data_IF_142745590667
#
_entry.id   IF_142745590667
#
_cell.length_a   1.000
_cell.length_b   1.000
_cell.length_c   1.000
_cell.angle_alpha   90.00
_cell.angle_beta   90.00
_cell.angle_gamma   90.00
#
_symmetry.space_group_name_H-M   'P 1'
#
loop_
_entity.id
_entity.type
_entity.pdbx_description
1 polymer ?
#
# COMPACT_ATOMS: atom_id res chain seq x y z
N UNK A 1 3.43 5.86 20.80
CA UNK A 1 3.38 4.57 19.41
C UNK A 1 2.85 3.26 20.68
N UNK A 2 2.01 2.71 20.90
CA UNK A 2 1.30 1.48 21.40
C UNK A 2 -0.05 2.24 21.85
N UNK A 3 -0.87 2.42 21.50
CA UNK A 3 -2.35 2.74 21.75
C UNK A 3 -3.08 2.20 20.37
N UNK A 4 -3.02 2.51 19.14
CA UNK A 4 -3.65 1.57 17.97
C UNK A 4 -4.12 0.41 18.14
N UNK A 5 -3.18 -0.40 18.25
CA UNK A 5 -2.92 -1.61 18.69
C UNK A 5 -4.00 -2.03 19.67
N UNK A 6 -4.07 -1.25 20.72
CA UNK A 6 -4.92 -1.41 21.87
C UNK A 6 -6.52 -1.65 21.62
N UNK A 7 -6.83 -1.52 20.39
CA UNK A 7 -8.28 -0.76 20.51
C UNK A 7 -8.75 -2.12 19.13
N UNK A 8 -8.09 -2.83 18.44
CA UNK A 8 -8.40 -3.41 17.69
C UNK A 8 -8.82 -4.83 17.87
N UNK A 9 -7.88 -5.13 18.84
CA UNK A 9 -7.48 -6.85 19.64
C UNK A 9 -8.83 -6.69 20.65
N UNK A 10 -8.83 -5.35 21.61
CA UNK A 10 -9.67 -5.84 22.36
C UNK A 10 -11.66 -6.24 22.19
N UNK A 11 -11.30 -5.61 20.96
CA UNK A 11 -12.67 -6.37 20.50
C UNK A 11 -13.22 -7.36 19.42
N UNK A 12 -11.99 -7.83 18.82
CA UNK A 12 -12.03 -9.37 18.61
C UNK A 12 -12.16 -10.10 19.28
N UNK A 13 -11.86 -10.37 20.43
CA UNK A 13 -11.92 -10.83 22.02
C UNK A 13 -13.13 -10.97 22.70
N UNK A 14 -13.62 -9.67 22.58
CA UNK A 14 -14.99 -9.92 23.17
C UNK A 14 -16.16 -9.86 22.41
N UNK A 15 -16.02 -9.85 21.00
CA UNK A 15 -17.07 -11.08 20.54
C UNK A 15 -17.32 -12.49 20.63
N UNK A 16 -16.38 -13.19 21.49
CA UNK A 16 -16.30 -14.50 21.52
C UNK A 16 -17.21 -14.92 22.50
N UNK A 17 -17.67 -14.01 23.26
CA UNK A 17 -18.40 -14.54 24.61
C UNK A 17 -20.08 -13.74 24.39
N UNK A 18 -21.01 -14.05 23.45
CA UNK A 18 -22.32 -13.32 23.30
C UNK A 18 -23.21 -12.77 24.61
N UNK A 19 -23.15 -13.82 25.45
CA UNK A 19 -24.00 -13.47 26.95
C UNK A 19 -23.33 -12.99 27.77
N UNK A 20 -22.04 -12.56 27.65
CA UNK A 20 -21.29 -11.83 28.65
C UNK A 20 -21.48 -10.39 28.35
N UNK A 21 -21.70 -9.66 26.66
CA UNK A 21 -21.26 -8.49 25.71
C UNK A 21 -22.75 -7.73 26.27
N UNK A 22 -24.29 -8.19 26.38
CA UNK A 22 -25.24 -7.65 26.48
C UNK A 22 -25.77 -7.27 27.95
N UNK A 23 -24.87 -7.61 28.75
CA UNK A 23 -25.20 -7.25 30.39
C UNK A 23 -24.47 -6.50 31.11
N UNK A 24 -23.02 -5.70 30.42
CA UNK A 24 -22.23 -5.29 30.72
C UNK A 24 -22.13 -3.84 30.51
N UNK A 25 -22.00 -3.72 28.91
CA UNK A 25 -22.43 -2.28 28.27
C UNK A 25 -23.66 -0.97 27.98
N UNK A 26 -23.24 -0.15 28.71
CA UNK A 26 -23.79 0.84 28.23
C UNK A 26 -24.32 1.22 26.90
N UNK A 27 -24.94 1.73 26.13
CA UNK A 27 -25.55 1.78 24.99
C UNK A 27 -24.28 2.42 24.21
N UNK A 28 -24.21 3.77 24.92
CA UNK A 28 -23.25 4.47 24.20
C UNK A 28 -21.85 3.97 24.24
N UNK A 29 -21.22 3.13 25.20
CA UNK A 29 -20.25 2.48 25.09
C UNK A 29 -19.61 1.58 23.19
N UNK A 30 -21.08 0.65 23.87
CA UNK A 30 -21.01 -0.37 22.41
C UNK A 30 -21.28 0.25 21.51
N UNK A 31 -22.05 1.36 21.13
CA UNK A 31 -21.63 2.31 19.71
C UNK A 31 -20.70 2.97 19.51
N UNK A 32 -19.72 3.25 20.96
CA UNK A 32 -18.44 4.22 20.78
C UNK A 32 -17.64 2.62 20.28
N UNK A 33 -17.79 1.63 20.71
CA UNK A 33 -16.49 0.93 20.26
C UNK A 33 -16.74 0.21 19.06
N UNK A 34 -17.67 0.18 18.15
CA UNK A 34 -18.42 0.12 16.92
C UNK A 34 -17.58 1.46 16.02
N UNK A 35 -18.09 2.45 16.53
CA UNK A 35 -16.98 2.94 15.80
C UNK A 35 -16.05 3.59 15.67
N UNK A 36 -15.01 2.83 16.90
CA UNK A 36 -13.68 3.13 16.78
C UNK A 36 -12.93 1.48 15.32
N UNK A 37 -14.01 0.87 15.31
CA UNK A 37 -13.80 -0.15 14.55
C UNK A 37 -13.97 0.31 12.71
N UNK A 38 -15.04 1.21 12.37
CA UNK A 38 -15.39 1.86 11.81
C UNK A 38 -14.71 3.09 11.10
N UNK A 39 -13.98 3.91 12.05
CA UNK A 39 -13.05 5.27 11.65
C UNK A 39 -11.26 4.80 11.43
N UNK A 40 -11.18 3.41 12.12
CA UNK A 40 -10.08 2.58 11.18
C UNK A 40 -10.39 1.65 9.83
N UNK A 41 -11.42 1.76 9.77
CA UNK A 41 -12.10 1.21 8.69
C UNK A 41 -12.64 2.44 7.00
N UNK A 42 -12.86 3.21 7.08
CA UNK A 42 -12.77 4.44 6.35
C UNK A 42 -11.85 4.30 5.76
N UNK A 43 -11.44 3.01 4.91
CA UNK A 43 -10.84 3.06 3.58
C UNK A 43 -11.98 3.62 2.17
N UNK A 44 -11.26 4.45 1.45
CA UNK A 44 -11.56 5.39 0.42
C UNK A 44 -11.14 4.44 -0.90
N UNK A 45 -11.34 4.11 -1.96
CA UNK A 45 -10.60 3.52 -3.16
C UNK A 45 -10.90 5.00 -3.97
N UNK A 46 -9.85 5.39 -4.46
CA UNK A 46 -10.29 6.41 -6.10
C UNK A 46 -9.60 5.09 -7.06
N UNK A 47 -10.54 5.87 -8.19
CA UNK A 47 -10.27 5.08 -9.46
C UNK A 47 -9.30 5.50 -10.27
N UNK A 48 -7.91 4.91 -10.08
CA UNK A 48 -6.38 5.02 -11.17
C UNK A 48 -6.73 4.64 -12.06
N UNK A 49 -6.38 4.77 -13.24
CA UNK A 49 -6.47 3.97 -14.61
C UNK A 49 -5.34 2.82 -14.41
N UNK A 50 -4.95 1.97 -15.04
CA UNK A 50 -3.79 1.15 -14.93
C UNK A 50 -2.43 1.80 -14.41
N UNK A 51 -2.03 2.16 -13.42
CA UNK A 51 -1.06 2.63 -13.08
C UNK A 51 -0.25 2.08 -13.61
N UNK A 52 0.85 2.36 -14.77
CA UNK A 52 2.15 2.19 -15.25
C UNK A 52 3.13 2.52 -14.25
N UNK A 53 3.55 1.61 -14.00
CA UNK A 53 5.17 0.89 -13.28
C UNK A 53 5.84 1.40 -14.08
N UNK A 54 7.49 1.87 -14.04
CA UNK A 54 8.81 1.76 -14.81
C UNK A 54 9.00 0.22 -14.85
N UNK A 55 9.53 -0.52 -16.07
CA UNK A 55 9.55 -2.01 -15.64
C UNK A 55 11.13 -2.09 -16.39
N UNK A 56 11.79 -3.00 -16.17
CA UNK A 56 12.82 -3.43 -16.38
C UNK A 56 12.79 -4.76 -17.46
N UNK A 57 12.86 -4.74 -18.62
CA UNK A 57 13.00 -5.46 -19.99
C UNK A 57 11.30 -6.45 -19.63
N UNK A 58 10.16 -5.90 -19.34
CA UNK A 58 9.16 -5.79 -19.07
C UNK A 58 8.48 -6.13 -17.14
N UNK A 59 9.76 -6.27 -16.29
CA UNK A 59 9.86 -7.09 -15.00
C UNK A 59 9.11 -5.61 -14.53
N UNK A 60 8.19 -5.79 -13.87
CA UNK A 60 7.32 -4.25 -13.50
C UNK A 60 8.56 -4.02 -12.06
N UNK A 61 8.52 -2.80 -11.75
CA UNK A 61 9.31 -2.46 -10.18
C UNK A 61 8.34 -2.35 -9.61
N UNK A 62 7.60 -3.40 -9.28
CA UNK A 62 5.91 -2.96 -8.23
C UNK A 62 5.86 -4.40 -7.56
N UNK A 63 5.82 -4.58 -6.76
CA UNK A 63 4.98 -5.77 -5.68
C UNK A 63 6.12 -6.45 -5.12
N UNK A 64 6.06 -7.39 -4.67
CA UNK A 64 6.46 -8.62 -3.58
C UNK A 64 7.70 -8.84 -4.07
N UNK A 65 8.87 -9.27 -3.81
CA UNK A 65 10.01 -9.99 -4.73
C UNK A 65 9.72 -11.40 -5.09
N UNK A 66 8.83 -12.08 -4.62
CA UNK A 66 8.21 -13.70 -5.34
C UNK A 66 7.15 -13.28 -6.37
N UNK A 67 7.09 -11.97 -6.78
CA UNK A 67 6.59 -11.88 -8.17
C UNK A 67 7.49 -11.31 -9.05
N UNK A 68 8.18 -10.30 -8.89
CA UNK A 68 9.28 -9.96 -9.60
C UNK A 68 10.29 -10.70 -10.15
N UNK A 69 10.99 -11.29 -9.10
CA UNK A 69 11.79 -12.46 -9.55
C UNK A 69 11.80 -13.65 -10.25
N UNK A 70 10.48 -14.30 -10.51
CA UNK A 70 10.61 -15.03 -11.58
C UNK A 70 10.25 -14.36 -12.74
N UNK A 71 10.04 -13.11 -12.86
CA UNK A 71 9.80 -12.22 -14.33
C UNK A 71 10.91 -11.86 -14.60
N UNK A 72 12.06 -11.69 -13.63
CA UNK A 72 13.64 -11.68 -14.43
C UNK A 72 14.48 -12.91 -14.39
N UNK A 73 13.55 -13.90 -14.47
CA UNK A 73 14.49 -15.31 -14.28
C UNK A 73 13.96 -15.38 -15.72
N UNK A 74 12.93 -15.92 -16.53
CA UNK A 74 12.16 -15.84 -17.36
C UNK A 74 12.70 -14.80 -18.40
N UNK A 75 13.21 -13.95 -18.05
CA UNK A 75 14.26 -12.52 -19.41
C UNK A 75 15.35 -13.00 -19.23
N UNK A 76 15.94 -14.03 -18.33
CA UNK A 76 17.19 -14.34 -18.62
C UNK A 76 18.36 -13.84 -17.60
N UNK A 77 17.49 -13.55 -16.65
CA UNK A 77 18.52 -13.20 -15.70
C UNK A 77 18.63 -14.59 -14.34
N UNK A 78 19.50 -14.51 -13.85
CA UNK A 78 20.36 -15.73 -13.16
C UNK A 78 20.86 -15.14 -11.87
N UNK A 79 20.36 -15.83 -10.96
CA UNK A 79 20.28 -15.02 -9.17
C UNK A 79 21.65 -15.58 -8.97
N UNK A 80 22.44 -14.68 -8.32
CA UNK A 80 23.86 -14.68 -7.86
C UNK A 80 24.22 -14.62 -6.53
N UNK A 81 25.58 -14.85 -5.73
CA UNK A 81 25.74 -15.22 -4.24
C UNK A 81 27.08 -14.29 -4.14
N UNK A 82 26.55 -13.18 -3.99
CA UNK A 82 28.17 -12.47 -3.78
C UNK A 82 28.71 -12.94 -2.65
N UNK A 83 30.48 -12.70 -2.14
CA UNK A 83 31.14 -13.38 -0.84
C UNK A 83 30.25 -12.15 0.40
N UNK A 84 29.91 -11.58 0.08
CA UNK A 84 29.44 -10.23 0.76
C UNK A 84 27.96 -10.04 1.00
N UNK A 85 27.53 -10.62 0.61
CA UNK A 85 25.80 -9.88 0.39
C UNK A 85 25.22 -8.99 1.21
N UNK A 86 24.53 -8.08 1.53
CA UNK A 86 24.12 -6.87 1.66
C UNK A 86 22.20 -7.51 1.89
N UNK A 87 22.10 -7.21 3.06
CA UNK A 87 21.01 -7.36 3.92
C UNK A 87 19.84 -7.06 2.71
N UNK A 88 18.67 -7.91 2.63
CA UNK A 88 17.36 -7.31 1.52
C UNK A 88 17.88 -7.05 0.55
N UNK A 89 18.86 -7.44 0.08
CA UNK A 89 19.30 -7.77 -1.60
C UNK A 89 19.43 -8.46 -2.70
N UNK A 90 18.75 -8.76 -3.14
CA UNK A 90 19.09 -10.14 -3.98
C UNK A 90 19.67 -9.55 -5.73
N UNK A 91 20.91 -10.02 -5.78
CA UNK A 91 21.69 -10.61 -7.13
C UNK A 91 21.90 -11.18 -8.32
N UNK A 92 21.60 -10.47 -8.87
CA UNK A 92 21.83 -11.51 -10.71
C UNK A 92 22.62 -11.25 -11.42
N UNK A 93 22.92 -11.97 -12.10
CA UNK A 93 23.89 -11.63 -14.10
C UNK A 93 22.66 -12.04 -14.91
N UNK A 94 23.37 -11.33 -15.86
CA UNK A 94 22.19 -12.01 -17.21
C UNK A 94 22.47 -10.52 -18.13
N UNK A 95 21.61 -10.68 -19.24
CA UNK A 95 21.45 -9.59 -20.62
C UNK A 95 21.24 -9.03 -20.35
N UNK A 96 20.94 -7.92 -20.16
CA UNK A 96 20.21 -6.17 -19.97
C UNK A 96 20.33 -5.14 -21.10
N UNK A 97 19.23 -5.70 -21.87
CA UNK A 97 19.07 -5.40 -23.96
C UNK A 97 20.45 -5.82 -24.38
N UNK A 98 20.86 -6.80 -24.18
CA UNK A 98 21.63 -7.77 -25.13
C UNK A 98 23.25 -7.48 -24.42
N UNK A 99 23.36 -6.81 -23.47
CA UNK A 99 24.58 -6.08 -22.84
C UNK A 99 24.95 -7.41 -21.52
N UNK A 100 25.72 -7.82 -21.35
CA UNK A 100 26.16 -8.20 -19.96
C UNK A 100 26.41 -7.21 -19.07
N UNK A 101 25.90 -7.80 -17.66
CA UNK A 101 24.88 -7.02 -16.88
C UNK A 101 25.10 -7.57 -15.69
N UNK A 102 25.26 -6.81 -14.55
CA UNK A 102 24.64 -7.23 -13.06
C UNK A 102 23.88 -6.97 -12.34
N UNK A 103 22.90 -6.84 -11.46
CA UNK A 103 21.51 -6.71 -11.45
C UNK A 103 21.74 -6.91 -9.30
N UNK A 104 21.57 -5.18 -9.25
CA UNK A 104 20.81 -5.42 -7.61
C UNK A 104 19.59 -5.20 -7.59
N UNK A 105 18.87 -6.02 -6.83
CA UNK A 105 17.18 -6.03 -6.43
C UNK A 105 17.28 -5.39 -4.99
N UNK A 106 16.64 -4.06 -4.31
CA UNK A 106 16.43 -3.80 -3.49
C UNK A 106 15.16 -4.05 -2.65
N UNK A 107 15.02 -5.07 -1.68
CA UNK A 107 13.69 -4.87 -0.82
C UNK A 107 13.82 -4.85 0.21
N UNK A 108 12.26 -3.88 1.08
CA UNK A 108 11.99 -3.46 1.83
C UNK A 108 12.44 -5.12 2.85
N UNK A 109 12.75 -5.07 4.48
CA UNK A 109 13.29 -6.10 5.02
C UNK A 109 12.06 -6.60 5.56
N UNK A 110 11.36 -5.54 6.00
CA UNK A 110 9.80 -6.46 6.81
C UNK A 110 8.62 -6.51 5.80
N UNK A 111 8.57 -5.75 4.65
CA UNK A 111 7.26 -6.20 3.94
C UNK A 111 7.32 -6.96 2.29
N UNK A 112 8.70 -7.25 2.31
CA UNK A 112 9.92 -8.06 0.73
C UNK A 112 9.33 -6.91 -0.28
N UNK A 113 8.75 -6.05 -0.38
CA UNK A 113 8.39 -5.37 -1.07
C UNK A 113 9.60 -4.92 -2.22
N UNK A 114 9.23 -4.61 -3.17
CA UNK A 114 10.54 -4.03 -4.10
C UNK A 114 10.36 -1.99 -3.56
N UNK A 115 11.99 -1.66 -3.63
CA UNK A 115 12.41 -0.81 -2.88
C UNK A 115 13.22 0.20 -4.54
N UNK A 116 13.91 -0.54 -4.92
CA UNK A 116 14.65 0.24 -5.93
C UNK A 116 15.25 -1.35 -6.96
N UNK A 117 15.94 -0.81 -8.10
CA UNK A 117 16.96 -1.47 -8.79
C UNK A 117 17.87 -0.98 -9.55
N UNK A 118 19.22 -1.58 -9.28
CA UNK A 118 20.47 -0.88 -9.73
C UNK A 118 21.09 -2.02 -10.39
N UNK A 119 20.97 -1.23 -12.26
CA UNK A 119 21.52 -2.54 -13.20
C UNK A 119 23.38 -1.60 -13.59
N UNK A 120 23.90 -3.03 -13.56
CA UNK A 120 25.52 -2.71 -14.31
C UNK A 120 26.10 -2.93 -15.05
N UNK A 121 26.23 -2.20 -16.23
CA UNK A 121 26.74 -3.09 -17.36
C UNK A 121 28.50 -2.71 -17.72
N UNK A 122 28.82 -3.65 -17.78
CA UNK A 122 30.69 -3.39 -18.09
C UNK A 122 31.34 -4.15 -17.13
N UNK A 123 32.55 -4.53 -16.66
CA UNK A 123 33.49 -2.81 -16.65
C UNK A 123 33.97 -2.82 -17.92
N UNK A 124 33.74 -1.50 -18.85
CA UNK A 124 34.80 -1.48 -20.14
C UNK A 124 36.26 -0.77 -20.12
N UNK A 125 37.17 -1.16 -20.49
CA UNK A 125 38.50 -1.56 -21.00
C UNK A 125 38.73 -0.19 -21.91
N UNK A 126 38.10 0.11 -22.50
CA UNK A 126 37.89 1.16 -23.88
C UNK A 126 36.86 2.32 -23.61
N UNK A 127 37.47 3.38 -23.36
CA UNK A 127 36.28 4.48 -23.71
C UNK A 127 35.46 4.35 -24.66
N UNK A 128 35.92 3.86 -25.87
CA UNK A 128 34.81 4.31 -27.01
C UNK A 128 33.58 2.90 -27.24
N UNK A 129 34.03 1.74 -26.39
CA UNK A 129 33.30 0.56 -26.31
C UNK A 129 32.16 1.03 -24.69
N UNK A 130 32.13 1.89 -23.94
CA UNK A 130 31.29 2.11 -22.85
C UNK A 130 30.63 3.50 -23.85
N UNK A 131 31.36 4.39 -24.62
CA UNK A 131 30.20 5.39 -25.24
C UNK A 131 28.98 4.73 -26.31
N UNK A 132 29.30 3.73 -27.11
CA UNK A 132 29.02 3.22 -27.83
C UNK A 132 27.76 2.03 -27.18
N UNK A 133 27.95 1.85 -26.19
CA UNK A 133 27.26 1.15 -25.18
C UNK A 133 26.05 1.77 -24.47
N UNK A 134 26.33 3.29 -24.00
CA UNK A 134 26.32 3.84 -23.02
C UNK A 134 24.70 4.66 -24.25
N UNK A 135 24.86 4.87 -25.54
CA UNK A 135 24.74 5.80 -25.90
C UNK A 135 23.35 4.51 -26.65
N UNK A 136 23.67 3.33 -27.08
CA UNK A 136 22.58 2.33 -27.12
C UNK A 136 21.65 2.05 -26.72
N UNK A 137 22.03 2.22 -25.06
CA UNK A 137 21.27 1.61 -23.92
C UNK A 137 20.05 2.87 -23.89
N UNK A 138 20.73 4.04 -23.47
CA UNK A 138 20.11 5.17 -23.66
C UNK A 138 18.92 5.56 -24.49
N UNK A 139 19.22 5.23 -25.90
CA UNK A 139 18.31 5.15 -27.20
C UNK A 139 17.47 4.12 -26.93
N UNK A 140 17.51 3.06 -26.28
CA UNK A 140 16.87 1.55 -25.93
C UNK A 140 15.67 2.29 -24.62
N UNK A 141 16.04 2.83 -23.80
CA UNK A 141 14.95 3.25 -22.62
C UNK A 141 14.48 4.70 -22.73
N UNK A 142 15.07 5.53 -23.88
CA UNK A 142 14.14 7.27 -24.30
C UNK A 142 13.09 6.30 -25.32
N UNK A 143 13.14 5.52 -25.99
CA UNK A 143 12.10 4.59 -27.01
C UNK A 143 10.91 4.17 -26.12
N UNK A 144 11.50 3.35 -24.55
CA UNK A 144 10.24 3.30 -24.03
C UNK A 144 10.02 4.01 -23.06
N UNK A 145 10.81 5.23 -22.01
CA UNK A 145 10.28 5.55 -21.15
C UNK A 145 10.04 7.32 -21.24
N UNK A 146 10.58 8.07 -22.59
CA UNK A 146 10.87 8.61 -22.98
C UNK A 146 12.38 9.47 -22.67
N UNK A 147 12.58 11.06 -22.77
CA UNK A 147 13.86 11.29 -22.92
C UNK A 147 14.95 11.52 -21.43
N UNK A 148 15.97 11.35 -21.38
CA UNK A 148 16.56 11.95 -20.30
C UNK A 148 17.29 13.26 -20.50
N UNK A 149 16.89 13.87 -19.28
CA UNK A 149 18.13 15.05 -19.10
C UNK A 149 19.22 15.15 -18.08
N UNK A 150 20.23 15.91 -18.84
CA UNK A 150 21.48 16.14 -18.41
C UNK A 150 21.13 16.91 -16.65
N UNK A 151 22.19 16.14 -15.57
CA UNK A 151 22.43 17.31 -14.46
C UNK A 151 23.62 17.24 -14.73
N UNK A 152 24.33 18.20 -13.46
CA UNK A 152 25.26 19.06 -13.51
C UNK A 152 26.38 18.22 -12.84
N UNK A 153 26.06 17.19 -12.29
CA UNK A 153 27.23 16.16 -12.06
C UNK A 153 27.61 14.92 -13.12
N UNK A 154 27.44 15.43 -14.54
CA UNK A 154 27.48 14.46 -15.42
C UNK A 154 26.35 13.42 -15.86
N UNK A 155 25.53 12.81 -14.88
CA UNK A 155 24.55 12.05 -14.60
C UNK A 155 23.48 12.50 -15.59
N UNK A 156 22.75 11.62 -16.23
CA UNK A 156 21.26 11.33 -17.21
C UNK A 156 20.36 11.10 -16.38
N UNK A 157 19.25 11.56 -16.28
CA UNK A 157 18.09 11.09 -15.80
C UNK A 157 17.07 11.56 -16.67
N UNK A 158 15.51 10.23 -16.21
CA UNK A 158 14.59 10.34 -16.78
C UNK A 158 13.81 10.78 -15.36
N UNK A 159 12.51 10.80 -15.34
CA UNK A 159 11.54 11.54 -14.44
C UNK A 159 10.00 11.31 -15.15
N UNK A 160 9.18 10.86 -15.08
CA UNK A 160 8.16 11.10 -15.38
C UNK A 160 7.12 10.49 -14.69
N UNK A 161 5.54 10.25 -15.18
CA UNK A 161 4.60 9.67 -14.27
C UNK A 161 4.69 8.14 -13.75
N UNK A 162 5.93 7.61 -14.08
CA UNK A 162 6.06 6.05 -14.04
C UNK A 162 6.62 5.92 -13.21
N UNK A 163 7.83 6.63 -12.87
CA UNK A 163 9.10 6.61 -12.21
C UNK A 163 10.16 7.16 -12.37
N UNK A 164 11.51 7.04 -12.01
CA UNK A 164 12.70 7.61 -11.94
C UNK A 164 13.62 6.83 -12.29
N UNK A 165 14.33 7.09 -13.68
CA UNK A 165 15.90 6.52 -14.49
C UNK A 165 16.67 7.18 -14.01
N UNK A 166 17.83 6.88 -13.27
CA UNK A 166 19.72 7.50 -13.13
C UNK A 166 20.55 6.55 -14.26
N UNK A 167 21.19 7.52 -15.08
CA UNK A 167 22.23 6.89 -15.77
C UNK A 167 23.53 7.66 -15.22
N UNK A 168 24.36 7.08 -14.68
CA UNK A 168 25.66 7.51 -13.67
C UNK A 168 26.82 6.30 -14.04
N UNK A 169 28.21 6.93 -14.56
CA UNK A 169 29.44 6.33 -14.66
C UNK A 169 29.81 6.03 -13.34
N UNK A 170 30.26 4.80 -13.20
CA UNK A 170 31.58 4.54 -12.38
C UNK A 170 32.95 4.05 -12.90
N UNK A 171 33.86 5.07 -12.23
CA UNK A 171 35.26 4.86 -12.69
C UNK A 171 35.72 4.02 -11.71
N UNK A 172 36.58 3.13 -12.07
CA UNK A 172 37.41 2.21 -11.47
C UNK A 172 38.68 2.17 -11.44
N UNK A 173 39.39 1.74 -10.54
CA UNK A 173 40.78 2.41 -9.78
C UNK A 173 41.50 1.75 -11.12
N UNK A 174 40.99 0.83 -11.81
CA UNK A 174 42.11 0.01 -13.23
C UNK A 174 41.93 1.27 -14.59
N UNK A 175 41.16 2.06 -14.37
CA UNK A 175 40.61 3.01 -15.70
C UNK A 175 39.58 2.52 -16.30
N UNK A 176 39.13 1.01 -15.68
CA UNK A 176 37.70 0.60 -16.60
C UNK A 176 36.42 1.69 -16.39
N UNK A 177 35.30 1.63 -16.94
CA UNK A 177 34.73 2.08 -16.70
C UNK A 177 33.16 1.49 -17.27
N UNK A 178 32.24 1.42 -15.60
CA UNK A 178 30.89 1.18 -15.66
C UNK A 178 29.81 1.43 -15.80
N UNK A 179 28.62 1.31 -16.73
CA UNK A 179 27.43 2.20 -16.89
C UNK A 179 26.55 2.23 -15.92
N UNK A 180 25.93 2.51 -14.75
CA UNK A 180 25.45 2.26 -13.78
C UNK A 180 23.87 2.75 -13.76
N UNK A 181 22.54 2.12 -14.19
CA UNK A 181 20.97 2.36 -14.03
C UNK A 181 20.79 2.05 -12.76
N UNK A 182 20.11 3.22 -11.99
CA UNK A 182 19.16 3.41 -10.65
C UNK A 182 17.77 3.81 -11.18
N UNK A 183 16.91 2.25 -10.77
CA UNK A 183 15.56 3.01 -10.95
C UNK A 183 14.56 2.62 -9.84
N UNK A 184 13.84 3.95 -9.68
CA UNK A 184 12.89 3.83 -9.07
C UNK A 184 11.24 4.25 -9.35
N UNK A 185 10.68 3.71 -9.12
CA UNK A 185 9.34 3.92 -9.09
C UNK A 185 8.88 5.60 -8.38
N UNK A 186 8.07 6.60 -9.16
CA UNK A 186 8.13 8.17 -8.89
C UNK A 186 6.94 8.33 -7.76
N UNK A 187 5.73 7.40 -7.98
CA UNK A 187 4.29 7.35 -7.21
C UNK A 187 4.69 6.36 -6.33
N UNK A 188 3.96 6.55 -5.46
CA UNK A 188 3.62 5.05 -4.68
C UNK A 188 2.68 4.29 -5.40
N UNK A 189 3.76 3.11 -5.43
CA UNK A 189 2.77 2.08 -6.06
C UNK A 189 2.06 1.18 -5.52
N UNK A 190 2.32 0.99 -3.72
CA UNK A 190 1.43 0.81 -2.94
C UNK A 190 0.24 1.47 -2.95
N UNK A 191 -1.76 1.30 -2.85
CA UNK A 191 -1.99 1.63 -2.84
C UNK A 191 -2.88 2.00 -1.19
N UNK A 192 -2.10 1.49 -0.22
CA UNK A 192 -2.67 1.52 0.68
C UNK A 192 -3.69 2.50 1.38
N UNK A 193 -3.08 4.01 0.80
CA UNK A 193 -3.50 5.40 1.32
C UNK A 193 -4.86 5.17 0.37
N UNK A 194 -4.52 4.73 -0.99
CA UNK A 194 -5.60 5.18 -1.93
C UNK A 194 -7.07 4.33 -1.40
N UNK A 195 -6.64 3.23 -0.87
CA UNK A 195 -7.87 1.90 -0.27
C UNK A 195 -8.45 2.64 0.74
N UNK A 196 -7.70 3.50 1.63
CA UNK A 196 -8.73 4.69 2.45
C UNK A 196 -9.14 5.94 2.07
N UNK A 197 -9.17 6.26 0.55
CA UNK A 197 -9.58 7.26 0.03
C UNK A 197 -9.15 7.94 -0.16
N UNK A 198 -7.56 8.41 0.13
CA UNK A 198 -6.51 9.54 0.08
C UNK A 198 -6.03 9.60 -1.09
N UNK A 199 -6.03 11.18 -1.85
CA UNK A 199 -5.10 10.95 -2.50
C UNK A 199 -4.08 11.86 -2.32
N UNK A 200 -2.93 12.03 -3.78
CA UNK A 200 -1.47 12.20 -3.78
C UNK A 200 -0.66 11.13 -2.36
N UNK A 201 0.51 11.90 -2.35
CA UNK A 201 1.75 11.15 -1.70
C UNK A 201 1.41 11.52 0.07
N UNK A 202 0.25 10.71 0.39
CA UNK A 202 0.56 10.70 1.84
C UNK A 202 1.17 10.45 2.77
N UNK A 203 1.57 11.30 3.89
CA UNK A 203 2.64 11.21 4.70
C UNK A 203 2.00 10.65 6.08
N UNK A 204 0.72 11.18 6.22
CA UNK A 204 0.14 11.33 7.95
C UNK A 204 -1.66 11.58 7.83
N UNK A 205 -2.33 10.81 8.28
CA UNK A 205 -3.78 11.28 8.40
C UNK A 205 -4.23 11.51 9.80
N UNK A 206 -4.32 12.65 10.43
CA UNK A 206 -5.28 12.33 11.97
C UNK A 206 -6.25 12.73 11.58
N UNK A 207 -7.06 11.53 12.31
CA UNK A 207 -8.75 12.11 12.07
C UNK A 207 -9.10 12.11 13.98
N UNK A 208 -10.04 13.34 13.72
CA UNK A 208 -10.64 14.06 14.99
C UNK A 208 -11.90 13.86 14.93
N UNK A 209 -12.58 13.07 15.98
CA UNK A 209 -14.00 12.98 16.53
C UNK A 209 -14.56 13.38 17.89
N UNK A 210 -15.22 14.42 17.63
CA UNK A 210 -15.54 14.66 19.19
C UNK A 210 -15.78 14.16 20.02
N UNK A 211 -16.43 12.60 19.72
CA UNK A 211 -16.75 11.04 20.80
C UNK A 211 -15.44 10.57 21.09
N UNK A 212 -14.34 10.25 20.44
CA UNK A 212 -13.61 9.78 20.53
C UNK A 212 -11.74 10.41 20.51
N UNK A 213 -10.95 9.72 20.81
CA UNK A 213 -9.25 9.92 20.40
C UNK A 213 -9.41 9.49 19.54
N UNK A 214 -8.79 10.72 18.39
CA UNK A 214 -8.52 10.94 17.24
C UNK A 214 -7.22 9.52 16.75
N UNK A 215 -7.23 9.37 15.73
CA UNK A 215 -6.85 8.34 14.70
C UNK A 215 -5.73 9.15 14.21
N UNK A 216 -4.44 7.83 14.15
CA UNK A 216 -3.47 8.56 13.49
C UNK A 216 -3.17 7.36 12.62
N UNK A 217 -2.98 7.96 11.13
CA UNK A 217 -2.49 6.91 10.21
C UNK A 217 -1.03 7.27 9.72
N UNK A 218 0.03 6.77 9.57
CA UNK A 218 1.29 6.98 8.36
C UNK A 218 1.74 6.16 7.55
N UNK A 219 1.87 6.93 6.52
CA UNK A 219 2.40 5.60 5.01
C UNK A 219 3.45 6.13 4.71
N UNK A 220 4.34 5.21 4.14
CA UNK A 220 5.69 5.23 3.61
C UNK A 220 5.55 6.34 2.47
N UNK A 221 6.85 6.54 1.62
CA UNK A 221 6.70 7.09 0.69
C UNK A 221 6.54 6.14 -0.37
N UNK A 222 6.36 4.80 -0.34
CA UNK A 222 5.88 3.82 -1.32
C UNK A 222 4.33 3.47 -0.89
N UNK A 223 3.88 4.43 -0.55
CA UNK A 223 2.00 4.16 -0.07
C UNK A 223 1.67 3.08 0.76
N UNK A 224 3.04 2.60 1.50
CA UNK A 224 2.58 1.39 2.25
C UNK A 224 2.09 1.77 3.89
N UNK A 225 1.00 1.63 4.23
CA UNK A 225 0.70 1.76 5.62
C UNK A 225 1.45 1.55 6.80
N UNK A 226 1.77 2.05 7.34
CA UNK A 226 3.04 1.52 8.35
C UNK A 226 1.82 1.68 10.01
N UNK A 227 1.62 0.04 9.59
CA UNK A 227 1.01 -0.69 10.65
C UNK A 227 1.93 -2.12 11.02
N UNK A 228 2.04 -1.78 12.24
CA UNK A 228 3.20 -3.17 12.71
C UNK A 228 2.83 -4.67 12.95
N UNK A 229 1.55 -4.35 13.28
CA UNK A 229 0.69 -5.86 13.31
C UNK A 229 -0.06 -6.28 12.25
N UNK A 230 -0.01 -5.60 11.26
CA UNK A 230 -0.19 -6.26 9.64
C UNK A 230 0.73 -6.74 8.93
N UNK A 231 0.42 -7.85 8.88
CA UNK A 231 1.74 -8.74 8.19
C UNK A 231 1.08 -9.60 6.95
N UNK A 232 2.28 -10.80 6.58
CA UNK A 232 1.91 -11.05 5.62
C UNK A 232 1.14 -10.39 4.21
N UNK A 233 1.55 -9.26 3.92
CA UNK A 233 1.27 -8.60 3.06
C UNK A 233 0.99 -9.34 1.56
N UNK A 234 -0.18 -9.29 0.58
CA UNK A 234 -0.17 -9.11 -0.73
C UNK A 234 -1.21 -8.55 -1.45
N UNK A 235 -0.38 -7.69 -1.99
CA UNK A 235 -0.69 -6.90 -3.17
C UNK A 235 -0.98 -7.79 -4.62
N UNK A 236 -2.30 -6.49 -5.51
CA UNK A 236 -2.44 -7.31 -7.07
C UNK A 236 -1.30 -6.23 -7.97
N UNK A 237 -1.64 -6.75 -8.81
CA UNK A 237 -0.63 -6.40 -10.09
C UNK A 237 -0.71 -4.62 -10.19
N UNK A 238 -1.76 -4.20 -9.58
CA UNK A 238 -2.39 -2.46 -9.43
C UNK A 238 -1.86 -2.30 -8.63
N UNK A 239 -1.12 -2.78 -7.34
CA UNK A 239 -0.33 -2.33 -5.74
C UNK A 239 -1.92 -2.30 -5.02
N UNK A 240 -2.98 -2.29 -5.33
CA UNK A 240 -3.80 -2.59 -4.13
C UNK A 240 -3.95 -4.34 -3.00
N UNK A 241 -3.73 -3.87 -1.84
CA UNK A 241 -3.57 -5.07 -0.81
C UNK A 241 -4.98 -6.01 -1.00
N UNK A 242 -4.72 -7.32 -1.50
CA UNK A 242 -5.57 -8.37 -1.61
C UNK A 242 -5.75 -9.19 -0.36
N UNK A 243 -4.71 -8.94 0.39
CA UNK A 243 -4.97 -9.81 1.72
C UNK A 243 -3.80 -9.56 2.78
N UNK A 244 -3.61 -9.91 3.78
CA UNK A 244 -2.92 -9.41 5.10
C UNK A 244 -3.29 -9.97 6.21
N UNK A 245 -2.24 -10.77 7.26
CA UNK A 245 -2.58 -11.43 8.71
C UNK A 245 -2.67 -9.90 9.21
N UNK A 246 -3.39 -10.43 10.67
CA UNK A 246 -2.97 -9.10 11.51
C UNK A 246 -2.73 -9.82 12.77
N UNK A 247 -1.45 -9.30 13.40
CA UNK A 247 -1.62 -10.11 14.93
C UNK A 247 -2.32 -9.58 15.46
N UNK A 248 -3.05 -10.14 16.59
CA UNK A 248 -3.39 -9.94 17.99
C UNK A 248 -2.69 -9.83 19.07
N UNK A 249 -3.09 -8.63 19.96
CA UNK A 249 -2.30 -8.55 21.19
C UNK A 249 -1.97 -9.81 21.81
N UNK A 250 -2.84 -10.85 21.87
CA UNK A 250 -2.78 -12.46 22.46
C UNK A 250 -2.17 -13.70 22.25
N UNK A 251 -1.06 -12.63 20.52
CA UNK A 251 -0.63 -13.45 19.71
C UNK A 251 -1.30 -14.49 18.62
N UNK A 252 -2.76 -13.91 18.86
CA UNK A 252 -3.59 -14.69 17.55
C UNK A 252 -3.77 -13.79 16.51
N UNK A 253 -3.72 -15.00 15.08
CA UNK A 253 -3.65 -14.40 14.26
C UNK A 253 -5.47 -14.25 13.68
N UNK A 254 -5.60 -13.17 12.67
CA UNK A 254 -6.79 -12.61 12.21
C UNK A 254 -6.41 -12.92 10.33
N UNK A 255 -7.19 -13.27 9.82
CA UNK A 255 -7.21 -12.70 8.29
C UNK A 255 -7.78 -11.78 7.74
N UNK A 256 -7.10 -11.07 6.84
CA UNK A 256 -8.03 -9.80 6.03
C UNK A 256 -7.64 -10.50 4.35
N UNK A 257 -9.36 -9.80 4.13
CA UNK A 257 -9.19 -10.11 2.37
C UNK A 257 -9.66 -8.92 2.25
N UNK A 258 -9.40 -8.51 0.65
CA UNK A 258 -10.20 -6.99 -0.12
C UNK A 258 -10.81 -7.84 -1.18
N UNK A 259 -11.98 -7.06 -1.78
CA UNK A 259 -12.44 -7.27 -2.97
C UNK A 259 -12.56 -6.09 -3.52
N UNK A 260 -12.33 -6.11 -5.02
CA UNK A 260 -12.14 -4.64 -5.87
C UNK A 260 -13.41 -4.86 -6.92
N UNK A 261 -13.84 -3.87 -7.21
CA UNK A 261 -14.45 -3.69 -8.48
C UNK A 261 -13.62 -3.42 -9.89
N UNK A 262 -14.36 -3.56 -11.03
CA UNK A 262 -13.45 -3.52 -12.03
C UNK A 262 -12.82 -1.91 -12.23
N UNK A 263 -13.37 -0.60 -11.66
CA UNK A 263 -12.39 0.30 -11.33
C UNK A 263 -11.78 0.28 -10.44
N UNK A 264 -11.02 -0.65 -9.79
CA UNK A 264 -10.06 -0.96 -8.24
C UNK A 264 -11.18 -0.11 -7.51
N UNK A 265 -12.29 0.38 -7.27
CA UNK A 265 -12.64 0.34 -5.88
C UNK A 265 -13.16 -0.74 -4.92
N UNK A 266 -12.32 -0.55 -3.45
CA UNK A 266 -12.96 -1.60 -2.60
C UNK A 266 -14.48 -1.68 -2.29
N UNK A 267 -14.78 -3.19 -2.73
CA UNK A 267 -17.31 -2.66 -2.60
C UNK A 267 -16.87 -3.79 -1.15
N UNK A 268 -15.59 -4.78 -0.90
CA UNK A 268 -15.80 -5.59 0.36
C UNK A 268 -14.01 -5.87 0.64
N UNK A 269 -14.68 -5.56 2.59
CA UNK A 269 -13.41 -6.27 3.10
C UNK A 269 -13.73 -7.24 4.65
N UNK A 270 -13.23 -8.45 4.43
CA UNK A 270 -13.54 -8.94 5.27
C UNK A 270 -12.33 -9.29 6.51
N UNK A 271 -12.60 -9.48 7.57
CA UNK A 271 -11.53 -9.64 8.73
C UNK A 271 -12.19 -11.25 9.38
N UNK A 272 -11.55 -12.45 9.26
CA UNK A 272 -11.99 -13.61 9.97
C UNK A 272 -10.59 -14.08 11.08
N UNK A 273 -11.17 -13.57 12.24
CA UNK A 273 -10.30 -14.45 13.32
C UNK A 273 -10.05 -15.97 12.96
N UNK A 274 -9.24 -16.12 13.43
CA UNK A 274 -8.71 -17.76 12.89
C UNK A 274 -8.89 -18.70 14.29
N UNK A 275 -8.96 -17.95 15.15
CA UNK A 275 -8.74 -18.65 16.97
C UNK A 275 -10.73 -19.27 17.02
N UNK A 276 -11.46 -17.92 17.17
CA UNK A 276 -12.56 -17.57 17.46
C UNK A 276 -13.44 -18.11 16.03
N UNK A 277 -12.97 -18.33 14.85
CA UNK A 277 -13.85 -18.23 13.65
C UNK A 277 -14.75 -16.60 13.68
N UNK A 278 -14.99 -15.77 14.47
CA UNK A 278 -16.15 -14.89 14.20
C UNK A 278 -15.10 -14.11 12.75
N UNK A 279 -16.38 -13.48 12.02
CA UNK A 279 -16.32 -12.70 11.17
C UNK A 279 -16.87 -11.55 11.30
N UNK A 280 -16.07 -9.91 10.53
CA UNK A 280 -16.76 -9.41 10.21
C UNK A 280 -16.51 -8.76 8.34
N UNK A 281 -17.52 -8.47 8.04
CA UNK A 281 -17.80 -8.12 6.18
C UNK A 281 -17.66 -6.43 7.00
N UNK A 282 -16.80 -5.82 5.73
CA UNK A 282 -17.29 -3.89 5.38
C UNK A 282 -17.72 -4.55 4.06
N UNK A 283 -18.61 -3.55 3.71
CA UNK A 283 -19.17 -3.30 2.34
C UNK A 283 -19.40 -2.21 2.03
N UNK A 284 -18.66 -1.33 0.90
CA UNK A 284 -19.12 0.00 0.37
C UNK A 284 -19.66 0.54 -0.95
N UNK A 285 -20.04 1.64 -0.71
CA UNK A 285 -20.98 2.26 -1.93
C UNK A 285 -20.43 3.49 -1.95
N UNK A 286 -20.04 3.58 -3.51
CA UNK A 286 -19.49 4.99 -4.05
C UNK A 286 -20.81 5.71 -5.43
N UNK A 287 -20.76 7.10 -4.67
CA UNK A 287 -20.80 8.13 -5.60
C UNK A 287 -20.35 7.95 -7.21
N UNK A 288 -20.52 8.55 -8.14
CA UNK A 288 -20.08 8.87 -9.39
C UNK A 288 -18.97 9.16 -9.70
N UNK A 289 -17.91 10.14 -8.42
CA UNK A 289 -16.94 10.67 -8.55
C UNK A 289 -16.11 9.67 -7.60
N UNK A 290 -16.14 8.66 -7.25
CA UNK A 290 -15.76 7.52 -6.92
C UNK A 290 -15.67 8.21 -5.31
N UNK A 291 -16.47 8.39 -4.71
CA UNK A 291 -16.69 8.78 -3.05
C UNK A 291 -17.77 7.86 -2.25
N UNK A 292 -16.53 7.28 -1.48
CA UNK A 292 -17.85 6.17 -0.26
C UNK A 292 -19.09 7.09 0.29
N UNK A 293 -19.72 6.96 -0.56
CA UNK A 293 -21.26 7.40 0.25
C UNK A 293 -21.66 6.60 1.46
N UNK A 294 -21.63 5.32 1.32
CA UNK A 294 -22.29 4.45 2.19
C UNK A 294 -21.32 3.42 2.62
N UNK A 295 -20.99 2.94 3.50
CA UNK A 295 -20.48 1.99 4.87
C UNK A 295 -21.39 0.98 5.04
N UNK A 296 -21.24 -0.15 5.25
CA UNK A 296 -21.85 -1.09 6.10
C UNK A 296 -21.14 -2.34 6.49
N UNK A 297 -21.13 -2.60 7.85
CA UNK A 297 -20.21 -3.49 8.70
C UNK A 297 -21.42 -4.50 9.10
N UNK A 298 -21.37 -5.70 9.18
CA UNK A 298 -22.10 -6.96 9.27
C UNK A 298 -21.02 -7.94 9.81
N UNK A 299 -21.19 -8.21 11.45
CA UNK A 299 -20.28 -9.11 11.97
C UNK A 299 -21.19 -10.02 12.63
N UNK A 300 -20.72 -11.17 12.09
CA UNK A 300 -21.05 -13.08 11.81
C UNK A 300 -20.39 -13.56 13.19
N UNK A 301 -21.32 -14.70 13.90
CA UNK A 301 -21.17 -15.38 15.12
C UNK A 301 -20.30 -16.67 14.16
N UNK A 302 -19.49 -17.77 14.95
CA UNK A 302 -19.14 -18.74 14.28
C UNK A 302 -20.25 -19.28 13.52
N UNK A 303 -21.79 -19.81 13.95
CA UNK A 303 -22.07 -20.68 13.24
C UNK A 303 -22.60 -19.85 12.23
N UNK A 304 -22.37 -18.08 11.65
CA UNK A 304 -22.20 -17.45 10.71
C UNK A 304 -24.00 -16.99 10.73
N UNK A 305 -24.18 -16.84 12.06
CA UNK A 305 -25.32 -16.00 12.20
C UNK A 305 -24.92 -14.66 12.45
N UNK A 306 -25.31 -13.36 12.00
CA UNK A 306 -25.39 -11.71 11.85
C UNK A 306 -25.64 -10.84 13.05
N UNK A 307 -24.73 -10.86 13.80
CA UNK A 307 -25.12 -10.25 15.71
C UNK A 307 -24.83 -9.11 15.93
N UNK A 308 -24.44 -8.56 14.52
CA UNK A 308 -24.08 -7.10 14.43
C UNK A 308 -24.38 -6.43 12.94
N UNK A 309 -25.24 -5.58 12.78
CA UNK A 309 -25.89 -4.84 11.23
C UNK A 309 -25.26 -3.38 11.56
N UNK A 310 -24.69 -2.34 11.08
CA UNK A 310 -24.48 -1.07 11.12
C UNK A 310 -24.01 -0.58 9.45
N UNK A 311 -24.51 0.68 9.60
CA UNK A 311 -24.68 1.01 8.01
C UNK A 311 -24.37 2.97 8.44
N UNK A 312 -23.18 3.37 7.72
CA UNK A 312 -22.83 5.17 8.25
C UNK A 312 -23.12 5.03 6.18
N UNK A 313 -24.05 6.18 6.76
CA UNK A 313 -24.02 6.96 4.99
C UNK A 313 -23.10 8.20 5.56
N UNK A 314 -22.21 9.21 4.34
CA UNK A 314 -21.23 9.76 4.48
C UNK A 314 -21.42 11.41 3.89
N UNK A 315 -21.78 12.42 4.42
CA UNK A 315 -21.74 13.71 4.02
C UNK A 315 -20.49 14.61 4.17
N UNK A 316 -19.85 14.71 2.86
CA UNK A 316 -18.45 15.55 2.52
C UNK A 316 -18.59 16.52 2.37
N UNK A 317 -18.13 17.31 3.10
CA UNK A 317 -18.35 18.63 3.15
C UNK A 317 -17.27 20.05 2.68
N UNK A 318 -15.99 19.58 3.04
CA UNK A 318 -14.91 20.44 2.71
C UNK A 318 -13.76 19.66 2.55
N UNK A 319 -12.83 20.11 1.54
CA UNK A 319 -11.80 19.33 1.09
C UNK A 319 -10.36 19.90 1.23
N UNK A 320 -9.26 19.08 1.24
CA UNK A 320 -8.23 20.35 0.96
C UNK A 320 -7.51 20.25 -0.55
N UNK A 321 -6.63 20.63 -1.38
CA UNK A 321 -6.48 21.22 -2.52
C UNK A 321 -6.05 19.82 -3.33
N UNK A 322 -5.39 18.65 -2.53
CA UNK A 322 -5.70 17.37 -3.12
C UNK A 322 -6.93 16.85 -3.03
N UNK A 323 -7.94 17.70 -2.84
CA UNK A 323 -9.73 17.21 -3.21
C UNK A 323 -9.72 15.77 -2.12
N UNK A 324 -8.83 15.86 -0.78
CA UNK A 324 -8.92 14.83 0.24
C UNK A 324 -9.89 15.65 1.06
N UNK A 325 -11.13 14.89 1.34
CA UNK A 325 -12.19 15.44 2.88
C UNK A 325 -11.58 15.80 3.69
N UNK A 326 -11.59 17.08 4.57
CA UNK A 326 -11.38 17.27 5.74
C UNK A 326 -12.04 17.65 6.91
N UNK A 327 -13.95 17.50 6.18
CA UNK A 327 -14.85 17.34 7.10
C UNK A 327 -15.90 16.40 6.49
N UNK A 328 -16.61 15.85 7.35
CA UNK A 328 -17.86 14.62 6.95
C UNK A 328 -18.50 14.43 7.85
N UNK A 329 -19.78 14.64 7.83
CA UNK A 329 -21.15 14.18 8.95
C UNK A 329 -21.33 12.51 8.35
N UNK A 330 -20.82 11.74 9.41
CA UNK A 330 -21.40 10.73 9.19
C UNK A 330 -22.92 10.53 10.12
N UNK A 331 -23.82 9.79 9.94
CA UNK A 331 -24.88 9.23 9.64
C UNK A 331 -24.84 8.18 10.36
N UNK A 332 -25.39 7.64 11.57
CA UNK A 332 -24.94 6.57 11.94
C UNK A 332 -25.93 5.31 11.88
N UNK A 333 -26.32 4.03 11.53
CA UNK A 333 -27.92 3.22 11.72
C UNK A 333 -27.73 2.00 12.29
N UNK A 334 -27.77 1.30 13.68
CA UNK A 334 -27.25 0.26 13.68
C UNK A 334 -28.40 -0.63 13.97
N UNK A 335 -28.10 -2.04 13.80
CA UNK A 335 -29.52 -3.40 14.69
C UNK A 335 -28.66 -4.33 15.13
N UNK A 336 -29.51 -4.56 16.24
CA UNK A 336 -29.18 -5.19 17.09
C UNK A 336 -30.24 -5.88 17.38
N UNK A 337 -30.09 -7.51 17.41
CA UNK A 337 -31.22 -8.31 17.79
C UNK A 337 -32.45 -7.98 16.88
N UNK A 338 -32.20 -7.38 15.91
CA UNK A 338 -33.58 -7.47 14.91
C UNK A 338 -34.04 -5.79 14.83
N UNK A 339 -33.75 -5.39 16.29
CA UNK A 339 -34.23 -3.88 16.50
C UNK A 339 -33.11 -2.80 16.12
N UNK A 340 -33.87 -2.08 15.55
CA UNK A 340 -33.00 -0.73 14.90
C UNK A 340 -32.97 0.50 15.76
N UNK A 341 -31.82 0.85 15.94
CA UNK A 341 -31.26 2.51 16.87
C UNK A 341 -30.44 3.41 15.48
N UNK A 342 -30.99 4.34 15.86
CA UNK A 342 -30.28 5.43 14.80
C UNK A 342 -29.21 6.47 15.95
N UNK A 343 -28.33 6.76 15.34
CA UNK A 343 -27.17 7.81 16.25
C UNK A 343 -27.70 8.90 15.68
N UNK A 344 -27.80 9.81 16.60
CA UNK A 344 -27.60 11.52 15.83
C UNK A 344 -26.22 11.47 14.99
N UNK A 345 -26.26 12.47 14.09
CA UNK A 345 -25.13 12.87 12.72
C UNK A 345 -24.26 13.30 13.87
N UNK A 346 -22.93 12.68 13.29
CA UNK A 346 -21.37 13.17 13.96
C UNK A 346 -20.59 13.71 13.27
N UNK A 347 -19.65 14.81 13.23
CA UNK A 347 -18.60 15.65 12.37
C UNK A 347 -17.46 15.13 12.92
N UNK A 348 -16.83 14.23 11.72
CA UNK A 348 -15.61 14.24 11.89
C UNK A 348 -14.78 15.46 11.15
N UNK A 349 -13.39 15.29 11.71
CA UNK A 349 -12.64 16.08 10.83
C UNK A 349 -11.25 15.31 10.46
N UNK A 350 -10.22 15.82 9.36
CA UNK A 350 -8.87 15.32 9.16
C UNK A 350 -8.25 16.88 9.07
N UNK A 351 -6.64 15.99 9.29
CA UNK A 351 -5.54 16.91 8.95
C UNK A 351 -4.59 15.55 8.13
N UNK A 352 -4.25 16.12 7.37
CA UNK A 352 -3.44 15.78 6.28
C UNK A 352 -2.20 16.33 5.87
N UNK A 353 -1.18 15.28 5.94
CA UNK A 353 0.28 15.80 5.69
C UNK A 353 1.08 14.80 4.44
N UNK A 354 1.67 15.53 4.01
CA UNK A 354 2.10 14.89 2.31
C UNK A 354 3.53 14.76 2.33
N UNK A 355 4.07 13.93 1.56
CA UNK A 355 5.89 13.81 1.37
C UNK A 355 6.28 15.14 0.91
N UNK A 356 5.75 15.49 -0.55
CA UNK A 356 5.99 16.72 -1.10
C UNK A 356 6.20 18.31 -0.36
N UNK A 357 5.95 18.08 0.41
CA UNK A 357 5.59 19.49 1.08
C UNK A 357 6.70 20.22 1.91
#
# INVERSE_FOLDING_TARGET
MGRLTLIYDRMSLKFANSDYFCSLMDRKKFVLIVWMLLVVAGAWAQVQGDAKCISIMGAPLEGPDSVFIPVLEQVGFVQTHPEEPEADTYYFAGDFYGIKSSMMVNVDEKTKLLSSVIVECGPYRTRELYDRNQKYLIGRLQREWGNFSAKGDGSLYLLNDYGYIQQSQILHENGANTIRYFYLNSAPYYKDAANMGLKGQVQEVITQNPVMEGDIMHFSETGVLEADELVDRKYNSAGYLVSASMIEQNGGKSHLTYEYDSDNCLVKRTLTNSTTGIRSVNEYRYNTSFEIIQQSLKAFSKENECVLSITMKNDLSERDDNGNWTKNKVQLTYWEKGQRSQINQVEQTRVISYWDE
#
